data_IF_370242370895
#
_entry.id   IF_370242370895
#
_cell.length_a   1.000
_cell.length_b   1.000
_cell.length_c   1.000
_cell.angle_alpha   90.00
_cell.angle_beta   90.00
_cell.angle_gamma   90.00
#
_symmetry.space_group_name_H-M   'P 1'
#
loop_
_entity.id
_entity.type
_entity.pdbx_description
1 polymer ?
#
# COMPACT_ATOMS: atom_id res chain seq x y z
N UNK A 1 37.43 -42.54 -9.89
CA UNK A 1 35.82 -43.29 -10.13
C UNK A 1 35.61 -42.20 -10.58
N UNK A 2 35.48 -41.83 -11.81
CA UNK A 2 35.11 -40.40 -12.88
C UNK A 2 33.34 -40.71 -12.75
N UNK A 3 32.59 -39.77 -12.52
CA UNK A 3 31.04 -40.10 -12.32
C UNK A 3 31.05 -38.42 -13.66
N UNK A 4 30.69 -38.75 -15.22
CA UNK A 4 30.31 -38.18 -15.66
C UNK A 4 28.82 -38.32 -15.56
N UNK A 5 28.55 -37.10 -15.06
CA UNK A 5 26.78 -36.88 -15.86
C UNK A 5 26.56 -35.79 -16.76
N UNK A 6 25.79 -36.16 -17.78
CA UNK A 6 25.16 -35.54 -19.23
C UNK A 6 23.75 -35.37 -19.36
N UNK A 7 24.11 -33.91 -20.09
CA UNK A 7 22.49 -33.91 -20.75
C UNK A 7 21.30 -33.25 -20.33
N UNK A 8 21.26 -31.90 -20.50
CA UNK A 8 19.99 -30.96 -21.30
C UNK A 8 18.36 -31.49 -20.79
N UNK A 9 18.19 -30.62 -19.76
CA UNK A 9 16.66 -30.25 -20.25
C UNK A 9 16.07 -28.87 -20.33
N UNK A 10 16.36 -28.47 -21.64
CA UNK A 10 15.66 -27.32 -22.25
C UNK A 10 14.11 -27.43 -22.42
N UNK A 11 12.96 -26.70 -21.10
CA UNK A 11 12.10 -26.47 -21.55
C UNK A 11 11.33 -25.88 -21.61
N UNK A 12 11.23 -24.93 -23.05
CA UNK A 12 10.61 -23.51 -23.34
C UNK A 12 9.27 -23.83 -23.24
N UNK A 13 8.37 -23.54 -22.73
CA UNK A 13 6.36 -22.84 -22.75
C UNK A 13 6.13 -21.53 -22.46
N UNK A 14 7.01 -20.48 -22.85
CA UNK A 14 6.17 -18.89 -23.61
C UNK A 14 5.49 -19.07 -24.38
N UNK A 15 3.71 -18.78 -23.98
CA UNK A 15 3.36 -18.55 -25.18
C UNK A 15 1.27 -18.25 -24.71
N UNK A 16 0.97 -17.16 -24.63
CA UNK A 16 -0.74 -17.01 -25.06
C UNK A 16 -1.47 -17.25 -24.50
N UNK A 17 -2.27 -16.31 -23.62
CA UNK A 17 -3.63 -15.75 -24.09
C UNK A 17 -4.10 -14.92 -23.33
N UNK A 18 -3.81 -13.37 -23.95
CA UNK A 18 -4.84 -11.93 -23.92
C UNK A 18 -5.78 -12.14 -24.53
N UNK A 19 -6.59 -12.32 -23.66
CA UNK A 19 -8.21 -12.31 -24.66
C UNK A 19 -8.69 -10.79 -24.59
N UNK A 20 -9.09 -10.18 -24.94
CA UNK A 20 -10.06 -9.11 -25.22
C UNK A 20 -11.34 -9.22 -24.83
N UNK A 21 -12.08 -8.56 -23.92
CA UNK A 21 -13.35 -8.54 -23.91
C UNK A 21 -13.78 -7.14 -23.20
N UNK A 22 -14.10 -6.15 -24.55
CA UNK A 22 -14.76 -4.93 -24.87
C UNK A 22 -16.08 -4.64 -25.04
N UNK A 23 -17.27 -4.73 -23.60
CA UNK A 23 -18.26 -3.85 -24.06
C UNK A 23 -18.96 -3.17 -23.14
N UNK A 24 -18.51 -1.75 -23.42
CA UNK A 24 -19.52 -0.58 -23.93
C UNK A 24 -20.52 -0.30 -22.77
N UNK A 25 -19.98 1.09 -22.77
CA UNK A 25 -20.73 1.87 -22.09
C UNK A 25 -22.02 1.90 -21.42
N UNK A 26 -22.69 2.48 -20.30
CA UNK A 26 -23.60 3.27 -19.99
C UNK A 26 -23.30 4.47 -19.29
N UNK A 27 -22.84 5.73 -19.19
CA UNK A 27 -22.98 6.53 -18.02
C UNK A 27 -24.53 7.36 -17.79
N UNK A 28 -25.16 6.89 -17.40
CA UNK A 28 -26.41 8.06 -16.55
C UNK A 28 -25.79 9.12 -15.96
N UNK A 29 -25.94 10.35 -16.10
CA UNK A 29 -25.80 11.46 -14.72
C UNK A 29 -26.47 11.63 -13.89
N UNK A 30 -26.03 11.90 -13.21
CA UNK A 30 -26.60 12.34 -11.59
C UNK A 30 -25.93 13.37 -11.22
N UNK A 31 -26.96 14.79 -11.46
CA UNK A 31 -26.72 15.63 -11.13
C UNK A 31 -26.55 15.93 -9.63
N UNK A 32 -25.67 16.89 -8.73
CA UNK A 32 -25.57 17.24 -7.42
C UNK A 32 -25.85 18.34 -6.94
N UNK A 33 -27.30 17.95 -6.46
CA UNK A 33 -27.76 19.09 -5.74
C UNK A 33 -26.92 19.41 -4.04
N UNK A 34 -25.73 20.64 -4.30
CA UNK A 34 -25.25 21.23 -2.47
C UNK A 34 -26.30 21.65 -2.28
N UNK A 35 -26.73 21.04 -0.88
CA UNK A 35 -27.45 22.16 0.18
C UNK A 35 -26.46 22.57 0.86
N UNK A 36 -26.21 23.70 0.83
CA UNK A 36 -25.87 24.64 1.80
C UNK A 36 -26.34 25.20 3.03
N UNK A 37 -25.89 24.37 4.28
CA UNK A 37 -26.56 24.78 5.61
C UNK A 37 -25.11 25.43 6.89
N UNK A 38 -26.05 26.71 7.36
CA UNK A 38 -25.32 27.74 7.57
C UNK A 38 -25.17 27.02 9.09
N UNK A 39 -23.51 27.63 9.15
CA UNK A 39 -22.86 28.04 10.60
C UNK A 39 -23.47 28.71 11.31
N UNK A 40 -23.78 28.60 12.97
CA UNK A 40 -24.54 29.08 13.89
C UNK A 40 -23.47 29.36 14.87
N UNK A 41 -23.09 30.84 14.84
CA UNK A 41 -22.07 30.73 15.41
C UNK A 41 -22.53 31.29 16.85
N UNK A 42 -22.08 30.68 18.51
CA UNK A 42 -22.36 31.02 19.42
C UNK A 42 -20.96 31.34 20.36
N UNK A 43 -21.19 32.90 20.35
CA UNK A 43 -20.19 33.35 21.34
C UNK A 43 -19.85 33.22 22.50
N UNK A 44 -19.08 32.92 23.02
CA UNK A 44 -18.19 33.49 24.47
C UNK A 44 -18.83 33.45 25.86
N UNK A 45 -18.75 32.80 26.87
CA UNK A 45 -18.45 33.03 28.25
C UNK A 45 -17.07 32.63 28.83
N UNK A 46 -16.25 33.81 28.95
CA UNK A 46 -15.16 33.74 30.37
C UNK A 46 -15.32 33.86 31.57
N UNK A 47 -14.64 32.61 32.39
CA UNK A 47 -14.34 32.91 33.64
C UNK A 47 -13.25 32.39 34.05
N UNK A 48 -12.44 32.40 35.05
CA UNK A 48 -10.88 31.60 35.21
C UNK A 48 -10.79 31.12 36.57
N UNK A 49 -9.64 30.56 36.83
CA UNK A 49 -8.88 29.50 37.77
C UNK A 49 -9.66 28.37 37.88
N UNK A 50 -8.86 27.28 38.33
CA UNK A 50 -8.26 26.91 39.01
C UNK A 50 -6.77 26.16 38.64
N UNK A 51 -5.51 26.70 39.29
CA UNK A 51 -3.74 26.30 38.84
C UNK A 51 -3.62 25.31 39.78
N UNK A 52 -3.64 23.92 38.97
CA UNK A 52 -3.55 22.45 40.07
C UNK A 52 -2.44 22.03 39.28
N UNK A 53 -1.31 22.52 39.75
CA UNK A 53 -0.23 21.92 39.25
C UNK A 53 0.31 20.78 40.06
N UNK A 54 0.40 19.56 39.76
CA UNK A 54 0.57 18.51 40.17
C UNK A 54 0.61 17.53 39.59
N UNK A 55 2.05 17.17 39.08
CA UNK A 55 2.36 15.66 38.72
C UNK A 55 2.18 15.04 37.24
N UNK A 56 3.48 15.98 35.99
CA UNK A 56 4.04 15.43 35.04
C UNK A 56 4.86 13.59 35.48
N UNK A 57 4.14 13.15 35.94
CA UNK A 57 4.73 11.57 35.71
C UNK A 57 4.56 10.66 34.32
N UNK A 58 5.79 11.40 33.82
CA UNK A 58 5.67 10.28 32.69
C UNK A 58 5.34 9.12 32.38
N UNK A 59 4.33 8.86 31.82
CA UNK A 59 3.76 7.23 31.11
C UNK A 59 3.44 7.41 29.89
N UNK A 60 4.40 7.61 28.81
CA UNK A 60 3.58 7.65 27.72
C UNK A 60 3.96 6.32 26.71
N UNK A 61 4.02 4.75 27.32
CA UNK A 61 4.67 3.96 26.66
C UNK A 61 3.74 2.46 27.01
N UNK A 62 2.73 3.00 27.65
CA UNK A 62 1.81 1.76 27.66
C UNK A 62 0.22 1.62 26.86
N UNK A 63 0.45 3.13 26.37
CA UNK A 63 -1.37 3.08 26.05
C UNK A 63 -0.98 2.53 24.55
N UNK A 64 -0.11 2.83 23.48
CA UNK A 64 -0.20 2.28 21.85
C UNK A 64 -0.04 0.80 22.08
N UNK A 65 0.56 0.40 23.20
CA UNK A 65 0.99 -1.43 22.93
C UNK A 65 -0.05 -2.70 22.76
N UNK A 66 -1.01 -2.23 23.82
CA UNK A 66 -2.48 -2.70 24.03
C UNK A 66 -3.49 -2.56 22.91
N UNK A 67 -3.18 -1.18 22.14
CA UNK A 67 -4.15 -1.40 21.00
C UNK A 67 -3.79 -2.59 19.40
N UNK A 68 -1.83 -2.18 19.39
CA UNK A 68 -1.04 -3.18 18.73
C UNK A 68 -1.92 -4.27 18.95
N UNK A 69 -1.71 -4.99 19.88
CA UNK A 69 -2.08 -6.66 20.32
C UNK A 69 -3.69 -6.58 20.21
N UNK A 70 -4.56 -5.91 20.06
CA UNK A 70 -6.03 -6.16 20.40
C UNK A 70 -5.78 -6.35 18.41
N UNK A 71 -5.42 -5.60 17.64
CA UNK A 71 -5.57 -6.05 16.19
C UNK A 71 -4.93 -6.74 15.72
N UNK A 72 -3.48 -7.25 16.38
CA UNK A 72 -2.51 -8.51 15.96
C UNK A 72 -3.73 -9.77 16.23
N UNK A 73 -4.52 -9.89 17.45
CA UNK A 73 -5.19 -10.88 17.88
C UNK A 73 -6.45 -10.79 17.04
N UNK A 74 -6.95 -9.73 16.58
CA UNK A 74 -8.48 -9.81 15.85
C UNK A 74 -8.18 -10.15 14.37
N UNK A 75 -6.71 -10.13 13.95
CA UNK A 75 -6.34 -10.52 12.35
C UNK A 75 -6.27 -11.85 12.25
N UNK A 76 -5.70 -12.31 13.13
CA UNK A 76 -5.09 -13.79 13.47
C UNK A 76 -7.07 -14.58 13.51
N UNK A 77 -7.51 -14.02 14.34
CA UNK A 77 -8.85 -14.48 14.85
C UNK A 77 -9.61 -14.40 13.16
N UNK A 78 -9.72 -14.02 12.89
CA UNK A 78 -10.43 -13.52 11.27
C UNK A 78 -9.76 -14.20 10.28
N UNK A 79 -8.32 -14.36 10.31
CA UNK A 79 -7.71 -15.13 9.03
C UNK A 79 -7.95 -16.98 9.69
N UNK A 80 -7.97 -17.08 10.88
CA UNK A 80 -8.57 -18.45 10.76
C UNK A 80 -10.07 -19.20 10.99
N UNK A 81 -10.93 -18.29 10.84
CA UNK A 81 -12.39 -17.90 10.64
C UNK A 81 -12.54 -18.14 9.04
N UNK A 82 -11.54 -17.52 8.29
CA UNK A 82 -12.11 -17.31 6.83
C UNK A 82 -13.33 -15.98 6.48
N UNK A 83 -12.84 -15.29 7.62
CA UNK A 83 -13.79 -14.05 7.58
C UNK A 83 -13.22 -13.12 6.97
N UNK A 84 -13.33 -12.96 5.68
CA UNK A 84 -12.73 -12.43 4.81
C UNK A 84 -12.86 -10.72 4.63
N UNK A 85 -14.16 -10.34 4.89
CA UNK A 85 -14.71 -8.90 4.68
C UNK A 85 -14.34 -8.24 6.14
N UNK A 86 -14.85 -8.82 7.22
CA UNK A 86 -13.78 -8.66 8.41
C UNK A 86 -12.87 -7.96 8.41
N UNK A 87 -11.61 -9.54 8.28
CA UNK A 87 -10.61 -8.95 7.89
C UNK A 87 -9.79 -7.96 7.18
N UNK A 88 -10.22 -7.54 6.04
CA UNK A 88 -9.97 -6.63 4.87
C UNK A 88 -10.23 -5.08 5.87
N UNK A 89 -11.41 -5.46 6.32
CA UNK A 89 -11.70 -3.54 7.47
C UNK A 89 -10.85 -3.97 8.39
N UNK A 90 -10.32 -4.35 9.34
CA UNK A 90 -9.52 -4.70 10.41
C UNK A 90 -8.22 -4.31 9.98
N UNK A 91 -7.78 -5.02 8.79
CA UNK A 91 -6.33 -4.69 8.27
C UNK A 91 -5.68 -2.93 8.34
N UNK A 92 -4.57 -3.09 8.52
CA UNK A 92 -3.94 -1.86 8.15
C UNK A 92 -4.18 -0.94 7.73
N UNK A 93 -4.32 0.19 7.72
CA UNK A 93 -5.27 1.36 6.70
C UNK A 93 -3.87 2.40 6.36
N UNK A 94 -2.84 2.55 7.22
CA UNK A 94 -1.65 3.24 7.06
C UNK A 94 -0.53 2.31 7.26
N UNK A 95 0.75 2.82 6.25
CA UNK A 95 1.80 2.53 6.53
C UNK A 95 2.47 2.05 7.68
N UNK A 96 2.47 3.01 8.29
CA UNK A 96 2.86 2.84 9.96
C UNK A 96 2.40 2.04 10.71
N UNK A 97 1.30 1.66 10.78
CA UNK A 97 0.30 0.48 11.68
C UNK A 97 0.89 -0.52 10.68
N UNK A 98 0.39 -0.43 9.77
CA UNK A 98 1.39 -1.96 8.55
C UNK A 98 2.68 -2.06 9.14
N UNK A 99 4.04 -2.03 9.44
CA UNK A 99 5.20 -1.88 9.58
C UNK A 99 5.00 -1.93 10.82
N UNK A 100 4.42 -1.30 11.70
CA UNK A 100 4.28 -1.67 12.92
C UNK A 100 3.91 -3.25 14.05
N UNK A 101 2.92 -3.63 12.38
CA UNK A 101 2.42 -5.08 12.81
C UNK A 101 3.39 -6.27 12.25
N UNK A 102 3.67 -6.11 11.26
CA UNK A 102 3.98 -6.94 9.99
C UNK A 102 5.91 -6.80 9.34
N UNK A 103 6.00 -5.70 9.76
CA UNK A 103 7.76 -5.35 9.68
C UNK A 103 8.89 -5.70 10.71
N UNK A 104 10.18 -5.37 10.20
CA UNK A 104 10.91 -5.60 11.08
C UNK A 104 11.67 -4.70 11.44
N UNK A 105 12.50 -4.86 12.79
CA UNK A 105 12.94 -3.34 12.83
C UNK A 105 14.29 -3.49 13.74
N UNK A 106 15.49 -3.00 13.49
CA UNK A 106 17.03 -3.52 13.92
C UNK A 106 17.47 -3.40 14.92
N UNK A 107 16.47 -2.87 16.13
CA UNK A 107 16.74 -2.50 17.37
C UNK A 107 16.25 -3.55 18.19
N UNK A 108 14.53 -3.69 17.39
CA UNK A 108 14.03 -4.76 18.58
C UNK A 108 13.06 -5.97 17.95
N UNK A 109 13.54 -6.48 16.84
CA UNK A 109 13.20 -6.83 15.94
C UNK A 109 12.11 -7.31 15.17
N UNK A 110 11.89 -8.82 15.27
CA UNK A 110 10.26 -9.08 14.20
C UNK A 110 9.06 -8.30 14.94
N UNK A 111 8.21 -7.65 13.92
CA UNK A 111 6.91 -6.97 14.75
C UNK A 111 5.73 -8.51 15.45
N UNK A 112 4.86 -8.22 16.01
CA UNK A 112 3.60 -9.47 16.35
C UNK A 112 3.63 -10.44 15.22
N UNK A 113 3.18 -9.48 13.87
CA UNK A 113 2.50 -10.09 13.26
C UNK A 113 3.65 -10.56 11.87
N UNK A 114 5.06 -10.59 12.28
CA UNK A 114 5.92 -10.68 11.15
C UNK A 114 6.23 -11.78 10.22
N UNK A 115 5.73 -13.46 10.90
CA UNK A 115 5.96 -14.54 11.03
C UNK A 115 4.36 -14.66 10.15
N UNK A 116 3.19 -14.37 10.20
CA UNK A 116 1.85 -14.08 9.55
C UNK A 116 1.68 -13.75 8.05
N UNK A 117 2.72 -14.37 7.34
CA UNK A 117 2.72 -13.69 6.00
C UNK A 117 1.95 -13.90 4.59
N UNK A 118 0.72 -14.55 5.11
CA UNK A 118 -0.41 -15.40 4.33
C UNK A 118 -1.57 -14.68 4.81
N UNK A 119 -1.41 -13.33 5.58
CA UNK A 119 -2.08 -12.43 6.08
C UNK A 119 -2.40 -11.41 4.91
N UNK A 120 -0.63 -11.32 3.98
CA UNK A 120 -0.92 -10.47 3.11
C UNK A 120 -1.61 -11.03 1.82
N UNK A 121 -1.23 -11.95 1.60
CA UNK A 121 -2.26 -12.60 0.21
C UNK A 121 -3.41 -12.68 0.53
N UNK A 122 -4.09 -13.06 1.83
CA UNK A 122 -5.28 -13.43 1.92
C UNK A 122 -6.31 -11.98 1.78
N UNK A 123 -5.98 -10.74 2.39
CA UNK A 123 -6.15 -9.48 2.32
C UNK A 123 -6.35 -9.14 0.55
N UNK A 124 -5.16 -9.71 0.01
CA UNK A 124 -5.68 -9.25 -1.58
C UNK A 124 -6.56 -10.16 -2.36
N UNK A 125 -6.80 -11.39 -2.05
CA UNK A 125 -7.53 -12.42 -2.36
C UNK A 125 -8.93 -12.22 -1.80
N UNK A 126 -9.53 -11.27 -0.82
CA UNK A 126 -10.95 -10.83 -0.37
C UNK A 126 -12.20 -10.79 -1.59
N UNK A 127 -12.29 -11.64 -1.92
CA UNK A 127 -13.26 -11.27 -3.12
C UNK A 127 -14.78 -10.83 -2.92
N UNK A 128 -15.05 -10.90 -1.36
CA UNK A 128 -15.97 -9.79 -1.00
C UNK A 128 -15.92 -8.35 -0.85
N UNK A 129 -14.57 -8.14 -1.37
CA UNK A 129 -14.15 -6.80 -1.45
C UNK A 129 -14.04 -6.42 -3.10
N UNK A 130 -14.06 -5.07 -3.72
CA UNK A 130 -14.26 -4.61 -5.16
C UNK A 130 -12.88 -4.45 -5.22
N UNK A 131 -12.25 -4.66 -6.41
CA UNK A 131 -11.00 -4.05 -6.70
C UNK A 131 -10.77 -2.94 -6.33
N UNK A 132 -12.00 -1.63 -6.74
CA UNK A 132 -12.06 -0.53 -6.49
C UNK A 132 -11.77 -0.30 -5.00
N UNK A 133 -12.56 -0.88 -4.07
CA UNK A 133 -11.74 -0.47 -2.58
C UNK A 133 -10.89 -0.68 -2.02
N UNK A 134 -10.25 -2.16 -2.21
CA UNK A 134 -9.23 -2.71 -2.23
C UNK A 134 -7.90 -1.88 -2.91
N UNK A 135 -7.56 -1.29 -3.89
CA UNK A 135 -7.37 -0.50 -4.63
C UNK A 135 -7.12 0.69 -3.77
N UNK A 136 -7.82 1.37 -3.01
CA UNK A 136 -7.83 2.88 -2.77
C UNK A 136 -7.42 2.25 -0.72
N UNK A 137 -7.40 1.26 -0.45
CA UNK A 137 -6.93 0.82 0.43
C UNK A 137 -5.63 0.82 0.47
N UNK A 138 -5.19 -0.45 -0.71
CA UNK A 138 -3.43 -0.54 -0.97
C UNK A 138 -2.75 0.85 -1.15
N UNK A 139 -3.10 2.09 -1.70
CA UNK A 139 -2.68 3.27 -2.15
C UNK A 139 -2.32 3.85 -0.68
N UNK A 140 -3.42 4.07 -0.06
CA UNK A 140 -3.56 4.47 1.67
C UNK A 140 -2.64 4.09 2.47
N UNK A 141 -2.79 2.64 2.30
CA UNK A 141 -0.71 2.23 3.29
C UNK A 141 0.06 2.29 2.79
N UNK A 142 0.47 2.10 0.96
CA UNK A 142 1.45 3.26 0.78
C UNK A 142 2.26 4.20 0.85
N UNK A 143 1.24 5.08 1.06
CA UNK A 143 1.79 5.93 1.10
C UNK A 143 2.91 6.47 2.25
N UNK A 144 3.88 6.91 2.08
CA UNK A 144 5.15 7.52 2.99
C UNK A 144 5.74 5.96 3.56
N UNK A 145 5.40 4.71 2.74
CA UNK A 145 5.98 3.49 2.55
C UNK A 145 7.57 3.71 2.68
N UNK A 146 8.13 2.64 2.96
CA UNK A 146 9.83 2.77 2.81
C UNK A 146 9.40 0.87 2.15
N UNK A 147 10.00 0.75 1.71
CA UNK A 147 10.53 -1.06 0.61
C UNK A 147 11.43 -1.27 2.21
N UNK A 148 11.27 -2.56 2.51
CA UNK A 148 11.45 -3.80 3.39
C UNK A 148 10.91 -4.91 2.54
N UNK A 149 12.10 -5.76 3.07
CA UNK A 149 11.84 -7.61 2.46
C UNK A 149 10.70 -7.86 3.34
N UNK A 150 10.08 -9.55 3.06
CA UNK A 150 9.35 -9.65 3.81
C UNK A 150 7.67 -9.81 3.27
N UNK A 151 7.12 -9.03 4.89
CA UNK A 151 5.66 -8.93 4.24
C UNK A 151 5.61 -7.61 3.98
N UNK A 152 6.63 -6.45 3.94
CA UNK A 152 6.51 -5.42 3.18
C UNK A 152 6.40 -5.47 1.61
N UNK A 153 7.59 -6.09 1.34
CA UNK A 153 8.31 -6.60 0.06
C UNK A 153 6.85 -7.55 -0.51
N UNK A 154 6.10 -8.28 0.04
CA UNK A 154 4.96 -8.80 -0.64
C UNK A 154 4.02 -8.41 -0.98
N UNK A 155 3.70 -7.31 -0.20
CA UNK A 155 2.89 -5.86 0.30
C UNK A 155 3.02 -5.46 -1.15
N UNK A 156 3.97 -4.63 -1.55
CA UNK A 156 4.40 -4.27 -2.38
C UNK A 156 4.59 -4.60 -3.84
N UNK A 157 5.08 -5.93 -4.43
CA UNK A 157 4.43 -7.16 -5.29
C UNK A 157 3.24 -6.81 -5.52
N UNK A 158 2.06 -7.63 -4.55
CA UNK A 158 0.99 -7.80 -4.77
C UNK A 158 -0.27 -6.40 -5.18
N UNK A 159 0.39 -4.99 -4.55
CA UNK A 159 0.38 -3.50 -4.61
C UNK A 159 0.97 -3.19 -6.27
N UNK A 160 1.68 -3.73 -6.75
CA UNK A 160 1.95 -3.34 -7.87
C UNK A 160 1.22 -4.52 -8.98
N UNK A 161 1.05 -5.49 -8.97
CA UNK A 161 -0.09 -6.43 -9.81
C UNK A 161 -1.78 -5.62 -9.81
N UNK A 162 -1.90 -5.54 -8.64
CA UNK A 162 -3.52 -4.99 -8.73
C UNK A 162 -3.29 -3.55 -9.14
N UNK A 163 -2.32 -2.46 -9.52
CA UNK A 163 -2.60 -1.09 -10.13
C UNK A 163 -2.37 -2.06 -11.71
N UNK A 164 -1.47 -2.72 -11.77
CA UNK A 164 -1.16 -3.00 -13.29
C UNK A 164 -2.37 -3.67 -13.98
N UNK A 165 -3.25 -4.50 -13.12
CA UNK A 165 -4.23 -5.02 -14.00
C UNK A 165 -5.82 -3.73 -14.12
N UNK A 166 -5.63 -2.97 -13.05
CA UNK A 166 -6.35 -1.59 -12.97
C UNK A 166 -6.11 -0.40 -13.03
N UNK A 167 -5.01 0.07 -14.26
CA UNK A 167 -4.47 1.16 -14.22
C UNK A 167 -5.31 2.67 -14.12
N UNK A 168 -6.45 2.19 -14.74
CA UNK A 168 -7.40 3.79 -14.97
C UNK A 168 -7.83 4.14 -13.12
N UNK A 169 -8.15 2.94 -12.87
CA UNK A 169 -8.60 3.24 -11.71
C UNK A 169 -7.43 3.49 -10.69
N UNK A 170 -6.68 3.36 -10.25
CA UNK A 170 -5.36 3.72 -9.77
C UNK A 170 -5.37 5.33 -10.25
N UNK A 171 -5.19 5.60 -11.65
CA UNK A 171 -5.16 6.78 -11.92
C UNK A 171 -5.88 7.32 -11.44
N UNK A 172 -7.33 7.36 -11.47
CA UNK A 172 -8.45 7.66 -11.18
C UNK A 172 -8.73 8.29 -9.26
N UNK A 173 -7.86 7.32 -8.80
CA UNK A 173 -8.02 6.95 -7.43
C UNK A 173 -6.86 8.61 -7.04
N UNK A 174 -5.60 7.94 -7.77
CA UNK A 174 -4.44 9.01 -7.46
C UNK A 174 -4.67 10.14 -7.39
N UNK A 175 -5.33 10.38 -8.71
CA UNK A 175 -5.35 11.82 -9.11
C UNK A 175 -6.74 12.82 -8.05
N UNK A 176 -7.35 12.60 -7.19
CA UNK A 176 -7.92 12.43 -5.88
C UNK A 176 -7.18 12.87 -4.58
N UNK A 177 -5.72 12.80 -5.04
CA UNK A 177 -5.00 13.06 -4.25
C UNK A 177 -4.00 13.90 -4.30
N UNK A 178 -3.74 14.88 -3.19
CA UNK A 178 -2.20 16.18 -3.66
C UNK A 178 -1.49 15.19 -3.74
N UNK A 179 -0.37 16.28 -4.58
CA UNK A 179 0.49 15.32 -5.84
C UNK A 179 1.71 14.89 -4.75
N UNK A 180 2.16 15.91 -3.14
CA UNK A 180 3.14 14.91 -2.22
C UNK A 180 2.78 13.91 -1.70
N UNK A 181 1.40 13.39 -1.70
CA UNK A 181 0.89 11.88 -1.19
C UNK A 181 0.62 10.77 -2.61
N UNK A 182 0.50 11.21 -3.85
CA UNK A 182 0.45 10.61 -4.88
C UNK A 182 2.03 10.13 -5.35
N UNK A 183 2.58 11.25 -4.98
CA UNK A 183 4.10 10.88 -5.08
C UNK A 183 4.88 10.48 -4.15
N UNK A 184 4.56 10.29 -2.81
CA UNK A 184 4.87 9.40 -1.93
C UNK A 184 4.56 7.94 -2.08
N UNK A 185 3.23 7.48 -2.59
CA UNK A 185 3.00 6.32 -3.20
C UNK A 185 3.32 5.81 -4.06
N UNK A 186 4.04 6.40 -5.56
CA UNK A 186 4.60 6.09 -6.30
C UNK A 186 6.17 5.91 -6.32
N UNK A 187 6.68 6.56 -5.10
CA UNK A 187 7.85 6.13 -4.50
C UNK A 187 8.06 4.60 -3.73
N UNK A 188 7.12 4.58 -2.73
CA UNK A 188 6.91 3.28 -1.91
C UNK A 188 6.79 2.54 -3.00
N UNK A 189 5.93 2.24 -3.91
CA UNK A 189 5.69 1.28 -5.33
C UNK A 189 6.35 1.14 -5.49
N UNK A 190 7.84 1.47 -6.18
CA UNK A 190 9.31 1.42 -7.31
C UNK A 190 11.00 1.41 -6.13
N UNK A 191 10.07 1.75 -4.74
CA UNK A 191 11.21 1.42 -3.86
C UNK A 191 11.94 0.09 -3.73
N UNK A 192 13.28 -0.44 -4.00
CA UNK A 192 13.65 -1.39 -3.75
C UNK A 192 15.62 -1.46 -3.68
N UNK A 193 15.61 -2.35 -2.63
CA UNK A 193 16.90 -1.89 -3.14
C UNK A 193 18.24 -2.45 -4.49
N UNK A 194 17.41 -2.08 -5.45
CA UNK A 194 17.87 -2.25 -6.97
C UNK A 194 16.99 -1.41 -7.83
N UNK A 195 16.62 -0.17 -7.81
CA UNK A 195 15.82 0.84 -8.56
C UNK A 195 16.20 -0.03 -10.51
N UNK A 196 17.35 0.61 -10.75
CA UNK A 196 17.96 0.27 -12.02
C UNK A 196 17.92 -1.65 -12.35
N UNK A 197 17.73 -2.00 -11.49
CA UNK A 197 17.34 -3.59 -12.32
C UNK A 197 16.53 -3.73 -13.24
N UNK A 198 16.45 -4.59 -14.31
CA UNK A 198 15.88 -4.77 -15.76
C UNK A 198 14.36 -4.69 -15.66
N UNK A 199 14.36 -5.27 -14.45
CA UNK A 199 12.64 -5.88 -14.03
C UNK A 199 12.06 -4.92 -13.31
N UNK A 200 12.70 -3.66 -12.54
CA UNK A 200 11.72 -2.31 -12.18
C UNK A 200 11.89 -1.47 -13.50
N UNK A 201 12.68 -1.16 -14.19
CA UNK A 201 12.81 -0.22 -15.14
C UNK A 201 11.41 -0.69 -16.57
N UNK A 202 11.76 -2.20 -16.74
CA UNK A 202 10.58 -2.23 -17.42
C UNK A 202 8.94 -2.37 -16.92
N UNK A 203 8.78 -2.73 -15.73
CA UNK A 203 7.60 -2.67 -14.64
C UNK A 203 7.61 -0.81 -14.95
N UNK A 204 8.59 -0.14 -14.54
CA UNK A 204 7.98 1.43 -14.71
C UNK A 204 7.48 1.95 -15.90
N UNK A 205 7.97 1.13 -16.90
CA UNK A 205 7.46 1.92 -18.42
C UNK A 205 6.95 1.01 -18.60
N UNK A 206 6.27 0.41 -18.32
CA UNK A 206 4.51 -0.62 -18.44
C UNK A 206 3.56 0.60 -18.00
N UNK A 207 4.23 1.01 -16.79
CA UNK A 207 2.93 1.53 -15.82
C UNK A 207 2.81 2.87 -16.43
N UNK A 208 3.83 3.39 -16.47
CA UNK A 208 3.74 4.93 -17.18
C UNK A 208 2.88 4.68 -18.56
N UNK A 209 3.24 3.93 -19.44
CA UNK A 209 2.15 4.03 -20.73
C UNK A 209 0.79 3.52 -20.04
N UNK A 210 0.80 2.90 -19.29
CA UNK A 210 -0.59 2.38 -18.68
C UNK A 210 -1.47 3.17 -18.31
N UNK A 211 -0.60 4.40 -17.63
CA UNK A 211 -1.43 5.50 -17.40
C UNK A 211 -1.60 6.97 -18.18
N UNK A 212 -1.34 6.51 -18.72
CA UNK A 212 -0.84 7.65 -20.22
C UNK A 212 0.36 8.63 -19.93
N UNK A 213 1.18 8.20 -21.55
CA UNK A 213 2.63 9.19 -20.76
C UNK A 213 2.75 10.71 -20.77
N UNK A 214 1.72 11.12 -21.22
CA UNK A 214 1.47 12.66 -20.23
C UNK A 214 0.88 13.00 -19.31
N UNK A 215 0.02 11.87 -18.59
CA UNK A 215 -1.01 12.10 -17.55
C UNK A 215 -0.21 13.20 -16.27
N UNK A 216 -0.71 13.52 -15.92
CA UNK A 216 -0.50 14.06 -14.17
C UNK A 216 0.24 12.70 -13.57
N UNK A 217 -0.18 11.36 -13.49
CA UNK A 217 0.12 10.42 -12.57
C UNK A 217 1.88 9.78 -12.94
N UNK A 218 1.85 9.83 -14.60
CA UNK A 218 2.74 9.44 -15.41
C UNK A 218 4.20 10.63 -15.49
N UNK A 219 4.07 11.47 -15.04
CA UNK A 219 4.85 12.56 -14.63
C UNK A 219 5.00 12.40 -13.33
N UNK A 220 4.50 12.19 -11.94
CA UNK A 220 5.18 12.01 -10.83
C UNK A 220 5.27 10.68 -10.56
N UNK A 221 5.07 9.18 -11.18
CA UNK A 221 5.57 8.69 -10.93
C UNK A 221 7.18 8.52 -11.80
N UNK A 222 7.21 9.35 -12.96
CA UNK A 222 8.82 9.39 -13.52
C UNK A 222 9.34 10.06 -12.40
N UNK A 223 9.01 11.27 -11.99
CA UNK A 223 9.99 12.16 -11.36
C UNK A 223 10.33 10.80 -9.80
N UNK A 224 9.47 10.36 -9.11
CA UNK A 224 9.68 9.63 -8.21
C UNK A 224 10.78 8.39 -8.64
N UNK A 225 10.59 7.60 -9.94
CA UNK A 225 11.38 6.75 -10.30
C UNK A 225 12.39 6.84 -10.66
N UNK A 226 13.15 8.75 -11.00
CA UNK A 226 14.28 9.21 -11.12
C UNK A 226 14.93 9.22 -10.10
N UNK A 227 14.22 9.95 -8.76
CA UNK A 227 14.79 10.19 -7.69
C UNK A 227 15.66 8.54 -6.89
N UNK A 228 15.13 7.54 -6.94
CA UNK A 228 14.70 6.53 -6.95
C UNK A 228 16.48 5.91 -6.95
N UNK A 229 16.43 5.94 -8.40
CA UNK A 229 17.78 5.65 -9.40
C UNK A 229 18.75 6.80 -8.74
N UNK A 230 18.22 8.29 -8.78
CA UNK A 230 19.96 8.70 -8.29
C UNK A 230 20.37 8.54 -6.96
N UNK A 231 19.73 7.95 -5.80
CA UNK A 231 19.69 7.64 -4.58
C UNK A 231 20.18 6.07 -4.37
N UNK A 232 20.67 5.42 -5.75
CA UNK A 232 21.11 4.28 -6.02
C UNK A 232 22.20 4.31 -5.53
N UNK A 233 23.41 3.78 -5.08
CA UNK A 233 24.56 3.69 -4.80
C UNK A 233 24.82 2.67 -4.98
N UNK A 234 24.21 1.67 -5.87
CA UNK A 234 24.65 0.29 -6.25
C UNK A 234 25.08 -0.89 -5.23
N UNK A 235 24.67 -0.60 -3.76
CA UNK A 235 25.01 -1.42 -2.64
C UNK A 235 23.69 -2.44 -2.17
N UNK A 236 22.91 -1.30 -2.61
CA UNK A 236 21.13 -1.98 -1.99
C UNK A 236 21.34 -1.20 -0.79
N UNK A 237 19.71 -0.38 0.03
CA UNK A 237 19.72 -0.68 0.86
C UNK A 237 19.84 -1.37 1.98
#
# INVERSE_FOLDING_TARGET
>A
MKLNFSTKIISKVFLYSILLLITSCNSSEFKSDAQVVETTNVQVSNNPEVVNTNNVQTSKATQSDDGLEQIARRLIELYDNKNCKEFFNAFPNTFEKFNQLYGYDDETGARRLFSQTEHIPYFFKCSEVSDRERLEKVIRIGINGKWDADSIGEFQLLAHLLIKDHPKEAKETLNNLPDERAASFWYFLFDSPHPNDKQNVLSFKLMQSALGKDSRQSKLLAEQFQKLRDSDDGHGR
#
